data_IF_176966504080
#
_entry.id   IF_176966504080
#
_cell.length_a   1.000
_cell.length_b   1.000
_cell.length_c   1.000
_cell.angle_alpha   90.00
_cell.angle_beta   90.00
_cell.angle_gamma   90.00
#
_symmetry.space_group_name_H-M   'P 1'
#
loop_
_entity.id
_entity.type
_entity.pdbx_description
1 polymer ?
#
# COMPACT_ATOMS: atom_id res chain seq x y z
N UNK A 1 -13.18 -3.22 8.56
CA UNK A 1 -11.60 -4.02 8.70
C UNK A 1 -11.52 -4.62 7.56
N UNK A 2 -11.62 -3.93 6.28
CA UNK A 2 -11.08 -4.45 5.19
C UNK A 2 -10.26 -3.66 4.18
N UNK A 3 -9.44 -2.41 4.80
CA UNK A 3 -9.16 -1.03 4.22
C UNK A 3 -7.99 -1.63 3.06
N UNK A 4 -7.29 -2.62 3.67
CA UNK A 4 -5.97 -3.24 3.06
C UNK A 4 -5.98 -4.24 1.48
N UNK A 5 -7.06 -4.58 1.37
CA UNK A 5 -8.06 -5.71 0.54
C UNK A 5 -7.75 -4.89 -0.59
N UNK A 6 -8.58 -3.92 -0.44
CA UNK A 6 -8.86 -2.89 -1.56
C UNK A 6 -7.97 -2.19 -2.79
N UNK A 7 -6.90 -1.59 -1.60
CA UNK A 7 -5.63 -1.26 -2.03
C UNK A 7 -4.66 -2.39 -2.70
N UNK A 8 -4.93 -3.98 -2.28
CA UNK A 8 -3.98 -5.03 -2.67
C UNK A 8 -4.69 -5.21 -4.42
N UNK A 9 -6.19 -5.23 -4.01
CA UNK A 9 -7.01 -5.37 -5.51
C UNK A 9 -6.84 -4.65 -6.48
N UNK A 10 -6.69 -3.36 -5.92
CA UNK A 10 -6.11 -2.08 -6.78
C UNK A 10 -5.48 -2.14 -7.45
N UNK A 11 -3.58 -2.51 -6.48
CA UNK A 11 -2.62 -2.63 -7.18
C UNK A 11 -2.55 -3.81 -8.23
N UNK A 12 -3.10 -4.93 -8.16
CA UNK A 12 -3.20 -6.36 -8.98
C UNK A 12 -3.68 -6.22 -10.07
N UNK A 13 -5.39 -5.33 -10.30
CA UNK A 13 -6.22 -4.97 -11.34
C UNK A 13 -5.02 -3.81 -12.16
N UNK A 14 -4.44 -2.92 -11.71
CA UNK A 14 -4.02 -2.07 -12.27
C UNK A 14 -2.35 -2.38 -12.63
N UNK A 15 -1.95 -3.66 -12.31
CA UNK A 15 -0.45 -4.02 -12.41
C UNK A 15 -0.34 -5.30 -12.18
N UNK A 16 -0.99 -6.15 -13.13
CA UNK A 16 -0.97 -7.66 -12.98
C UNK A 16 0.44 -8.21 -12.43
N UNK A 17 1.76 -7.74 -12.92
CA UNK A 17 3.04 -7.96 -12.76
C UNK A 17 3.20 -7.69 -10.91
N UNK A 18 2.67 -7.33 -10.59
CA UNK A 18 2.46 -7.60 -9.07
C UNK A 18 2.38 -8.51 -8.67
N UNK A 19 1.13 -9.63 -8.98
CA UNK A 19 0.98 -10.85 -8.68
C UNK A 19 1.63 -11.85 -8.44
N UNK A 20 2.80 -11.98 -9.00
CA UNK A 20 3.86 -13.22 -8.68
C UNK A 20 4.75 -12.59 -7.68
N UNK A 21 4.92 -10.95 -7.34
CA UNK A 21 5.86 -10.89 -6.08
C UNK A 21 5.29 -11.06 -4.82
N UNK A 22 4.06 -11.73 -4.96
CA UNK A 22 3.02 -12.03 -3.76
C UNK A 22 2.83 -14.14 -3.65
N UNK A 23 3.29 -14.37 -4.89
CA UNK A 23 3.51 -15.72 -4.80
C UNK A 23 2.10 -16.00 -5.69
N UNK A 24 1.38 -15.20 -6.42
CA UNK A 24 0.07 -15.34 -7.58
C UNK A 24 0.49 -15.45 -9.04
N UNK A 25 0.12 -16.48 -9.78
CA UNK A 25 0.15 -16.00 -11.37
C UNK A 25 -0.31 -15.18 -11.75
N UNK A 26 0.28 -14.80 -12.89
CA UNK A 26 0.19 -13.63 -13.30
C UNK A 26 -1.28 -13.05 -13.83
N UNK A 27 -2.18 -14.50 -13.89
CA UNK A 27 -3.20 -14.18 -14.70
C UNK A 27 -4.02 -14.85 -13.93
N UNK A 28 -4.08 -14.81 -12.46
CA UNK A 28 -4.90 -15.25 -11.80
C UNK A 28 -5.98 -14.29 -11.27
N UNK A 29 -7.25 -14.52 -11.68
CA UNK A 29 -8.45 -13.67 -11.52
C UNK A 29 -8.79 -12.98 -10.38
N UNK A 30 -8.90 -12.04 -10.00
CA UNK A 30 -9.06 -11.56 -8.77
C UNK A 30 -10.25 -11.15 -7.99
N UNK A 31 -10.70 -12.13 -7.78
CA UNK A 31 -12.46 -12.21 -7.95
C UNK A 31 -12.34 -13.07 -5.82
N UNK A 32 -13.69 -12.92 -6.02
CA UNK A 32 -14.28 -12.90 -4.37
C UNK A 32 -13.63 -13.84 -3.73
N UNK A 33 -12.95 -14.87 -4.86
CA UNK A 33 -13.10 -16.43 -3.51
C UNK A 33 -10.77 -16.16 -3.69
N UNK A 34 -10.61 -15.67 -4.80
CA UNK A 34 -9.15 -14.47 -4.04
C UNK A 34 -9.17 -13.97 -3.08
N UNK A 35 -10.19 -12.88 -3.15
CA UNK A 35 -10.43 -11.89 -1.87
C UNK A 35 -10.85 -12.44 -0.42
N UNK A 36 -11.08 -14.02 -0.55
CA UNK A 36 -11.70 -15.01 0.70
C UNK A 36 -10.06 -15.58 0.89
N UNK A 37 -9.03 -15.67 0.36
CA UNK A 37 -7.68 -16.55 0.31
C UNK A 37 -7.04 -16.02 1.96
N UNK A 38 -7.20 -16.86 2.87
CA UNK A 38 -6.24 -16.20 3.90
C UNK A 38 -5.25 -15.33 3.92
N UNK A 39 -4.21 -16.14 3.27
CA UNK A 39 -3.16 -15.70 2.99
C UNK A 39 -2.82 -14.00 2.05
N UNK A 40 -4.03 -13.84 1.65
CA UNK A 40 -4.08 -12.35 1.16
C UNK A 40 -4.58 -11.46 1.59
N UNK A 41 -6.00 -12.26 2.62
CA UNK A 41 -6.43 -11.41 3.52
C UNK A 41 -5.25 -10.97 4.62
N UNK A 42 -4.48 -11.88 5.26
CA UNK A 42 -3.49 -11.45 6.39
C UNK A 42 -2.41 -10.54 5.79
N UNK A 43 -2.12 -10.93 4.45
CA UNK A 43 -1.05 -10.29 3.58
C UNK A 43 -1.24 -8.44 3.77
N UNK A 44 -2.41 -8.35 3.70
CA UNK A 44 -3.39 -6.96 3.14
C UNK A 44 -3.15 -6.43 4.52
N UNK A 45 -3.89 -7.19 5.77
CA UNK A 45 -3.78 -6.88 6.72
C UNK A 45 -2.64 -5.88 6.80
N UNK A 46 -1.35 -6.60 7.21
CA UNK A 46 -0.06 -6.79 7.08
C UNK A 46 -0.14 -4.64 6.48
N UNK A 47 -0.26 -4.57 5.47
CA UNK A 47 -0.07 -3.69 4.81
C UNK A 47 -0.47 -2.20 5.48
N UNK A 48 -1.82 -2.42 6.07
CA UNK A 48 -2.52 -1.53 6.86
C UNK A 48 -1.49 -1.22 8.46
N UNK A 49 -1.05 -2.20 8.73
CA UNK A 49 0.06 -2.19 10.03
C UNK A 49 0.80 -1.32 9.87
N UNK A 50 1.54 -1.27 8.18
CA UNK A 50 3.13 -0.78 7.59
C UNK A 50 2.34 0.93 7.57
N UNK A 51 1.44 1.04 7.03
CA UNK A 51 0.87 2.79 6.99
C UNK A 51 1.18 3.21 8.39
N UNK A 52 0.24 2.53 9.51
CA UNK A 52 0.23 2.56 10.70
C UNK A 52 1.34 3.04 11.61
N UNK A 53 2.36 2.08 11.12
CA UNK A 53 3.54 2.27 11.62
C UNK A 53 4.17 3.90 10.95
N UNK A 54 4.55 4.01 9.80
CA UNK A 54 4.85 4.93 9.42
C UNK A 54 4.67 6.24 9.81
N UNK A 55 3.39 6.21 9.87
CA UNK A 55 2.80 7.57 10.37
C UNK A 55 2.47 8.13 11.51
N UNK A 56 3.06 7.03 12.63
CA UNK A 56 3.05 6.45 13.77
C UNK A 56 4.97 7.38 14.31
N UNK A 57 5.53 7.24 13.45
CA UNK A 57 6.74 8.06 13.01
C UNK A 57 7.46 9.22 12.23
N UNK A 58 6.09 9.60 11.73
CA UNK A 58 6.29 11.21 11.02
C UNK A 58 6.40 12.48 11.89
N UNK A 59 6.16 11.85 13.33
CA UNK A 59 6.91 13.18 14.22
C UNK A 59 8.23 13.40 14.73
N UNK A 60 8.52 13.17 15.92
CA UNK A 60 9.90 13.78 16.64
C UNK A 60 10.84 12.68 16.61
N UNK A 61 10.31 11.36 16.16
CA UNK A 61 11.35 10.08 15.48
C UNK A 61 11.76 9.86 14.45
N UNK A 62 11.73 10.93 13.30
CA UNK A 62 11.89 10.86 12.25
C UNK A 62 13.17 10.26 11.55
N UNK A 63 14.28 10.49 12.15
CA UNK A 63 15.71 10.32 12.15
C UNK A 63 15.41 8.64 12.05
N UNK A 64 14.52 7.81 13.38
CA UNK A 64 14.56 6.10 13.22
C UNK A 64 13.50 5.54 12.30
N UNK A 65 12.73 6.50 11.35
CA UNK A 65 12.34 6.40 10.40
C UNK A 65 13.09 6.10 8.85
N UNK A 66 13.72 7.05 8.82
CA UNK A 66 14.75 6.99 7.81
C UNK A 66 15.51 5.63 7.34
N UNK A 67 15.64 5.60 8.53
CA UNK A 67 16.48 3.92 8.34
C UNK A 67 15.98 2.77 8.54
N UNK A 68 14.82 2.75 8.82
CA UNK A 68 13.86 1.31 9.15
C UNK A 68 13.24 1.79 7.40
N UNK A 69 12.83 2.61 6.80
CA UNK A 69 12.49 2.83 5.60
C UNK A 69 13.30 2.47 4.38
N UNK A 70 14.43 2.73 4.59
CA UNK A 70 15.71 2.30 3.42
C UNK A 70 15.63 1.22 3.94
N UNK A 71 15.72 0.29 4.72
CA UNK A 71 15.76 -0.90 5.04
C UNK A 71 14.96 -1.88 4.44
N UNK A 72 14.00 -1.07 4.47
CA UNK A 72 12.68 -1.71 3.60
C UNK A 72 12.35 -1.65 2.47
N UNK A 73 12.81 -0.42 2.21
CA UNK A 73 12.98 0.03 0.18
C UNK A 73 14.03 -1.41 -0.59
N UNK A 74 15.53 -1.40 0.57
CA UNK A 74 15.64 -2.71 -0.15
C UNK A 74 15.48 -3.55 -0.33
N UNK A 75 14.31 -4.16 0.77
CA UNK A 75 13.94 -5.63 0.63
C UNK A 75 12.98 -5.32 -0.64
N UNK A 76 12.10 -4.84 -0.21
CA UNK A 76 11.55 -4.00 -1.81
C UNK A 76 11.76 -4.22 -3.25
N UNK A 77 12.91 -3.79 -2.72
CA UNK A 77 13.90 -4.12 -4.27
C UNK A 77 14.38 -5.34 -4.70
N UNK A 78 14.61 -5.74 -3.65
CA UNK A 78 15.10 -7.70 -3.72
C UNK A 78 13.65 -7.95 -3.92
N UNK A 79 12.05 -7.91 -3.63
CA UNK A 79 11.30 -8.74 -3.93
C UNK A 79 10.66 -8.60 -5.35
N UNK A 80 11.37 -7.54 -5.55
CA UNK A 80 11.56 -7.32 -7.48
C UNK A 80 9.93 -5.94 -7.46
N UNK A 81 10.26 -5.36 -6.26
CA UNK A 81 9.00 -3.95 -6.76
C UNK A 81 9.89 -2.89 -7.36
N UNK A 82 9.14 -2.48 -8.35
CA UNK A 82 9.24 -1.10 -9.17
C UNK A 82 8.92 0.26 -8.65
N UNK A 83 9.56 1.21 -9.20
CA UNK A 83 9.38 2.86 -8.70
C UNK A 83 7.75 2.75 -9.00
N UNK A 84 7.48 2.55 -10.24
CA UNK A 84 6.12 2.33 -11.69
C UNK A 84 4.98 2.10 -10.37
N UNK A 85 5.58 1.03 -9.45
CA UNK A 85 4.32 0.39 -9.02
C UNK A 85 3.76 1.51 -7.66
N UNK A 86 4.45 2.20 -7.35
CA UNK A 86 4.20 3.16 -5.88
C UNK A 86 3.14 4.22 -6.21
N UNK A 87 3.03 5.02 -7.28
CA UNK A 87 1.74 5.49 -7.80
C UNK A 87 0.26 5.16 -8.35
N UNK A 88 0.93 3.90 -8.19
CA UNK A 88 -0.70 2.55 -8.50
C UNK A 88 -1.19 2.52 -7.57
N UNK A 89 -0.39 2.19 -6.00
CA UNK A 89 -0.36 2.00 -4.72
C UNK A 89 -0.98 3.05 -3.95
N UNK A 90 -0.33 4.28 -4.05
CA UNK A 90 -1.03 5.66 -3.33
C UNK A 90 -2.57 5.76 -3.97
N UNK A 91 -2.72 5.85 -5.10
CA UNK A 91 -3.71 6.03 -6.57
C UNK A 91 -5.07 4.91 -5.49
N UNK A 92 -4.55 3.70 -5.02
CA UNK A 92 -5.38 2.68 -4.34
C UNK A 92 -5.39 2.86 -2.95
N UNK A 93 -4.73 3.67 -2.11
CA UNK A 93 -4.80 4.45 -1.25
C UNK A 93 -6.42 5.38 -0.39
N UNK A 94 -5.52 6.25 -1.85
CA UNK A 94 -6.57 7.43 -2.12
C UNK A 94 -8.03 7.04 -2.07
N UNK A 95 -8.08 6.38 -3.33
CA UNK A 95 -9.40 5.60 -3.38
C UNK A 95 -10.32 5.24 -2.04
N UNK A 96 -9.45 4.56 -1.22
CA UNK A 96 -10.09 3.49 -0.61
C UNK A 96 -10.43 4.37 0.32
N UNK A 97 -9.49 5.61 0.84
CA UNK A 97 -9.81 6.56 1.97
C UNK A 97 -10.80 7.55 1.41
N UNK A 98 -11.15 7.26 0.32
CA UNK A 98 -12.38 8.52 0.10
C UNK A 98 -13.46 7.62 -0.05
N UNK A 99 -13.41 5.91 -0.49
CA UNK A 99 -14.88 5.17 -0.14
C UNK A 99 -15.06 5.29 1.48
N UNK A 100 -14.13 5.19 2.55
CA UNK A 100 -14.25 4.92 3.64
C UNK A 100 -14.40 5.93 4.48
N UNK A 101 -14.26 7.33 4.07
CA UNK A 101 -14.70 8.58 5.09
C UNK A 101 -15.68 9.15 4.23
N UNK A 102 -16.41 8.82 2.61
CA UNK A 102 -17.57 9.45 2.34
C UNK A 102 -17.50 10.91 2.05
N UNK A 103 -18.17 11.77 2.64
CA UNK A 103 -18.53 13.03 2.99
C UNK A 103 -17.22 13.81 4.10
N UNK A 104 -16.36 13.02 5.29
CA UNK A 104 -15.54 13.52 5.60
C UNK A 104 -13.79 13.37 4.52
N UNK A 105 -14.47 12.57 3.37
CA UNK A 105 -13.21 12.64 2.97
C UNK A 105 -12.82 14.15 1.55
N UNK A 106 -11.97 15.16 2.26
CA UNK A 106 -12.37 16.69 1.47
C UNK A 106 -10.96 16.57 1.11
N UNK A 107 -10.76 17.42 0.18
CA UNK A 107 -9.55 17.73 -0.80
C UNK A 107 -8.23 18.11 -0.18
N UNK A 108 -8.37 18.60 1.12
CA UNK A 108 -7.19 18.38 2.05
C UNK A 108 -7.08 17.30 2.52
N UNK A 109 -7.92 16.43 2.80
CA UNK A 109 -7.63 14.91 3.19
C UNK A 109 -6.80 14.27 2.32
N UNK A 110 -7.62 14.25 0.94
CA UNK A 110 -6.66 13.92 -0.07
C UNK A 110 -5.90 14.41 -0.63
N UNK A 111 -4.94 15.86 -0.63
CA UNK A 111 -3.76 15.97 -0.51
C UNK A 111 -2.59 15.50 0.58
N UNK A 112 -3.04 15.58 1.67
CA UNK A 112 -2.37 15.39 2.89
C UNK A 112 -2.31 14.14 3.03
N UNK A 113 -2.89 13.37 2.23
CA UNK A 113 -2.40 11.49 2.21
C UNK A 113 -0.97 11.65 0.69
N UNK A 114 -1.75 12.35 -0.25
CA UNK A 114 -0.70 11.90 -1.00
C UNK A 114 0.64 12.37 -0.58
N UNK A 115 0.60 13.55 -0.20
CA UNK A 115 1.69 14.09 0.37
C UNK A 115 2.60 12.96 1.48
N UNK A 116 1.92 12.36 2.14
CA UNK A 116 2.16 11.24 3.42
C UNK A 116 2.83 10.36 2.47
N UNK A 117 1.70 10.06 1.55
CA UNK A 117 2.46 8.34 1.36
C UNK A 117 3.81 8.77 -0.20
N UNK A 118 3.98 9.83 -0.65
CA UNK A 118 4.81 10.25 -1.29
C UNK A 118 6.44 10.33 -0.62
N UNK A 119 6.21 11.34 0.66
CA UNK A 119 7.11 11.08 1.53
C UNK A 119 7.83 9.45 1.79
N UNK A 120 6.92 8.53 2.10
CA UNK A 120 7.03 7.54 2.18
C UNK A 120 7.51 6.70 1.02
N UNK A 121 7.30 6.94 0.34
CA UNK A 121 7.36 6.17 -0.81
C UNK A 121 8.43 6.69 -2.06
N UNK A 122 9.20 7.45 -1.41
CA UNK A 122 10.69 8.10 -1.62
C UNK A 122 12.21 7.26 -1.54
N UNK A 123 11.76 6.99 -0.41
CA UNK A 123 12.77 6.02 0.31
C UNK A 123 12.56 4.81 0.27
N UNK A 124 11.34 4.01 -0.63
CA UNK A 124 11.11 2.85 -0.87
C UNK A 124 11.90 2.19 -2.23
#
# INVERSE_FOLDING_TARGET
KVSGLKVMKFLFEKCAKAKPMFGYDLEADVDDEFLADPRFVAHSAKLIGMFDTALNMIGPDGILLAAKIQELGEKHVQYGVRAEMFPIMGKGLVAMLEEQLGDAFTDDVAKAWRLVFGAISQDL
#
